data_IF_877266778868
#
_entry.id   IF_877266778868
#
_cell.length_a   1.000
_cell.length_b   1.000
_cell.length_c   1.000
_cell.angle_alpha   90.00
_cell.angle_beta   90.00
_cell.angle_gamma   90.00
#
_symmetry.space_group_name_H-M   'P 1'
#
loop_
_entity.id
_entity.type
_entity.pdbx_description
1 polymer ?
#
# COMPACT_ATOMS: atom_id res chain seq x y z
N UNK A 1 22.17 -24.20 -14.91
CA UNK A 1 23.58 -23.39 -13.67
C UNK A 1 23.16 -24.25 -12.57
N UNK A 2 23.66 -25.22 -12.05
CA UNK A 2 23.25 -25.91 -10.70
C UNK A 2 24.47 -25.48 -9.54
N UNK A 3 23.77 -25.59 -8.17
CA UNK A 3 25.03 -25.53 -7.24
C UNK A 3 25.51 -24.30 -6.65
N UNK A 4 24.34 -23.66 -5.63
CA UNK A 4 24.97 -23.79 -3.88
C UNK A 4 24.27 -23.23 -3.55
N UNK A 5 22.45 -23.99 -3.36
CA UNK A 5 21.48 -23.73 -2.33
C UNK A 5 21.44 -23.97 -1.05
N UNK A 6 22.07 -24.95 -0.87
CA UNK A 6 21.79 -25.55 0.54
C UNK A 6 22.81 -24.28 1.88
N UNK A 7 24.45 -24.52 1.48
CA UNK A 7 25.01 -23.43 2.45
C UNK A 7 24.17 -21.98 2.31
N UNK A 8 23.65 -21.69 1.41
CA UNK A 8 23.47 -20.08 1.69
C UNK A 8 21.91 -20.22 2.75
N UNK A 9 21.23 -21.33 2.12
CA UNK A 9 19.64 -21.73 3.19
C UNK A 9 19.99 -21.65 4.48
N UNK A 10 21.07 -22.34 4.97
CA UNK A 10 21.70 -22.71 6.25
C UNK A 10 21.94 -21.49 6.86
N UNK A 11 22.96 -20.67 6.28
CA UNK A 11 23.82 -19.18 6.36
C UNK A 11 22.22 -18.43 6.87
N UNK A 12 21.43 -18.37 5.61
CA UNK A 12 20.47 -17.06 6.09
C UNK A 12 19.65 -17.23 7.51
N UNK A 13 18.83 -18.89 7.32
CA UNK A 13 18.49 -19.27 8.30
C UNK A 13 19.42 -19.20 9.72
N UNK A 14 20.33 -19.40 9.85
CA UNK A 14 21.29 -19.02 11.38
C UNK A 14 21.26 -17.52 11.07
N UNK A 15 21.26 -16.71 10.41
CA UNK A 15 21.43 -14.88 10.40
C UNK A 15 19.94 -14.35 11.06
N UNK A 16 18.88 -15.19 10.78
CA UNK A 16 17.54 -14.55 10.66
C UNK A 16 17.03 -15.16 12.38
N UNK A 17 17.79 -16.58 12.78
CA UNK A 17 17.49 -16.66 14.41
C UNK A 17 18.80 -15.27 15.10
N UNK A 18 20.03 -15.40 14.74
CA UNK A 18 20.89 -14.87 15.17
C UNK A 18 20.49 -12.85 15.42
N UNK A 19 19.33 -12.75 14.41
CA UNK A 19 19.44 -10.93 14.73
C UNK A 19 17.79 -11.49 15.84
N UNK A 20 17.37 -12.39 16.59
CA UNK A 20 16.21 -12.11 17.29
C UNK A 20 15.28 -12.79 16.98
N UNK A 21 14.86 -13.47 15.51
CA UNK A 21 13.61 -13.48 15.43
C UNK A 21 13.54 -15.04 15.81
N UNK A 22 11.75 -15.03 16.68
CA UNK A 22 11.68 -16.45 16.63
C UNK A 22 11.69 -17.68 15.84
N UNK A 23 11.89 -18.81 15.95
CA UNK A 23 11.42 -20.02 14.88
C UNK A 23 10.13 -19.59 14.21
N UNK A 24 9.18 -19.65 15.17
CA UNK A 24 7.41 -19.28 14.72
C UNK A 24 7.27 -18.68 13.56
N UNK A 25 8.04 -17.41 13.76
CA UNK A 25 8.52 -16.62 12.66
C UNK A 25 8.85 -16.67 11.80
N UNK A 26 10.03 -16.76 11.91
CA UNK A 26 10.85 -17.31 10.43
C UNK A 26 10.03 -18.74 10.05
N UNK A 27 9.66 -19.59 10.65
CA UNK A 27 8.92 -20.82 9.52
C UNK A 27 7.09 -19.87 9.19
N UNK A 28 6.88 -19.09 9.48
CA UNK A 28 5.69 -18.41 8.97
C UNK A 28 6.16 -17.72 7.73
N UNK A 29 7.30 -16.95 7.67
CA UNK A 29 7.70 -15.59 6.56
C UNK A 29 8.22 -16.80 5.40
N UNK A 30 9.29 -18.16 5.76
CA UNK A 30 9.42 -19.44 4.89
C UNK A 30 8.28 -20.09 3.90
N UNK A 31 7.17 -20.12 4.98
CA UNK A 31 5.95 -20.66 4.07
C UNK A 31 5.23 -19.72 3.09
N UNK A 32 5.58 -18.47 3.76
CA UNK A 32 5.00 -17.07 2.42
C UNK A 32 5.50 -16.76 1.60
N UNK A 33 6.74 -16.88 1.65
CA UNK A 33 8.00 -16.65 0.45
C UNK A 33 9.29 -17.52 0.70
N UNK A 34 9.67 -18.57 0.41
CA UNK A 34 10.37 -19.41 0.52
C UNK A 34 12.18 -18.60 -0.35
N UNK A 35 11.62 -17.85 -1.13
CA UNK A 35 12.85 -17.21 -1.55
C UNK A 35 13.57 -16.09 -0.74
N UNK A 36 13.07 -15.69 0.66
CA UNK A 36 13.62 -15.18 1.43
C UNK A 36 15.27 -15.85 1.97
N UNK A 37 14.81 -17.35 2.28
CA UNK A 37 16.45 -17.75 2.57
C UNK A 37 17.19 -18.27 1.00
N UNK A 38 16.57 -17.74 -0.61
CA UNK A 38 17.89 -18.30 -1.19
C UNK A 38 17.97 -16.77 -2.12
N UNK A 39 18.27 -15.80 -0.68
CA UNK A 39 18.48 -14.31 -1.29
C UNK A 39 20.12 -14.08 -0.93
N UNK A 40 20.96 -13.46 -1.23
CA UNK A 40 22.63 -13.54 -0.74
C UNK A 40 22.36 -12.83 0.77
N UNK A 41 23.23 -14.31 1.20
CA UNK A 41 23.31 -13.44 2.77
C UNK A 41 23.76 -12.11 3.10
N UNK A 42 24.57 -11.21 2.41
CA UNK A 42 24.45 -10.21 2.41
C UNK A 42 23.55 -8.95 2.22
N UNK A 43 22.85 -9.31 1.43
CA UNK A 43 21.80 -8.51 1.01
C UNK A 43 20.84 -8.27 2.10
N UNK A 44 20.24 -9.76 2.71
CA UNK A 44 19.39 -9.83 4.03
C UNK A 44 19.78 -9.69 5.55
N UNK A 45 21.36 -10.07 5.47
CA UNK A 45 22.26 -9.35 6.94
C UNK A 45 21.76 -7.37 6.44
N UNK A 46 22.10 -7.06 5.46
CA UNK A 46 21.68 -5.41 5.02
C UNK A 46 20.20 -5.20 5.06
N UNK A 47 19.42 -5.38 5.33
CA UNK A 47 18.12 -5.12 4.76
C UNK A 47 17.33 -5.99 6.87
N UNK A 48 18.02 -6.55 7.37
CA UNK A 48 17.81 -6.59 8.77
C UNK A 48 18.28 -5.38 9.55
N UNK A 49 19.86 -5.09 9.34
CA UNK A 49 19.84 -4.12 9.97
C UNK A 49 19.10 -2.84 9.77
N UNK A 50 18.87 -2.44 8.47
CA UNK A 50 17.90 -1.48 8.22
C UNK A 50 16.47 -1.44 8.33
N UNK A 51 15.85 -2.56 8.77
CA UNK A 51 14.22 -2.51 9.38
C UNK A 51 14.84 -2.25 10.89
N UNK A 52 16.03 -3.21 11.36
CA UNK A 52 15.72 -2.73 12.96
C UNK A 52 16.51 -1.14 13.05
N UNK A 53 17.27 -0.61 12.48
CA UNK A 53 18.29 0.59 12.29
C UNK A 53 17.67 1.70 12.26
N UNK A 54 17.38 1.55 10.71
CA UNK A 54 17.08 3.17 10.06
C UNK A 54 15.45 3.03 10.54
N UNK A 55 14.48 1.72 10.21
CA UNK A 55 12.92 1.50 10.35
C UNK A 55 12.80 1.82 11.70
N UNK A 56 13.74 1.29 12.52
CA UNK A 56 13.24 1.11 14.04
C UNK A 56 12.17 0.30 14.35
N UNK A 57 11.88 -0.88 13.92
CA UNK A 57 11.47 -1.66 14.08
C UNK A 57 12.30 -2.86 15.02
N UNK A 58 11.62 -3.86 16.19
CA UNK A 58 12.75 -4.48 16.51
C UNK A 58 12.27 -5.98 16.12
N UNK A 59 12.93 -6.78 15.94
CA UNK A 59 13.09 -8.00 15.84
C UNK A 59 11.97 -9.30 15.87
N UNK A 60 11.37 -8.39 17.69
CA UNK A 60 10.59 -9.08 18.26
C UNK A 60 9.36 -8.88 17.91
N UNK A 61 8.93 -7.92 16.91
CA UNK A 61 7.94 -7.42 16.43
C UNK A 61 7.48 -8.40 15.36
N UNK A 62 5.80 -8.68 15.23
CA UNK A 62 5.76 -9.49 14.06
C UNK A 62 5.62 -9.15 12.87
N UNK A 63 6.60 -7.58 12.68
CA UNK A 63 6.04 -7.40 11.69
C UNK A 63 7.57 -7.13 10.86
N UNK A 64 8.60 -7.32 11.47
CA UNK A 64 10.36 -7.48 11.48
C UNK A 64 10.32 -8.08 10.08
N UNK A 65 10.28 -9.59 10.04
CA UNK A 65 10.55 -10.74 9.19
C UNK A 65 9.11 -10.35 7.96
N UNK A 66 8.41 -9.16 8.26
CA UNK A 66 7.49 -8.90 7.13
C UNK A 66 8.33 -8.13 6.52
N UNK A 67 8.82 -6.85 6.87
CA UNK A 67 9.25 -5.60 5.98
C UNK A 67 10.53 -6.20 5.02
N UNK A 68 11.31 -6.89 6.06
CA UNK A 68 12.32 -7.32 5.90
C UNK A 68 11.99 -8.18 4.26
N UNK A 69 10.94 -9.49 4.28
CA UNK A 69 10.85 -9.99 2.74
C UNK A 69 10.48 -9.53 2.22
N UNK A 70 9.87 -8.08 2.14
CA UNK A 70 9.40 -7.24 1.33
C UNK A 70 10.21 -6.56 0.71
N UNK A 71 11.56 -6.04 1.29
CA UNK A 71 12.57 -5.37 1.04
C UNK A 71 13.42 -6.11 0.35
N UNK A 72 14.05 -7.27 0.71
CA UNK A 72 14.89 -8.11 -0.06
C UNK A 72 14.27 -8.27 -1.71
N UNK A 73 13.35 -8.25 -1.52
CA UNK A 73 12.22 -8.23 -3.28
C UNK A 73 12.94 -7.14 -3.82
N UNK A 74 13.45 -5.98 -2.98
CA UNK A 74 13.33 -4.86 -4.04
C UNK A 74 15.16 -4.18 -4.18
N UNK A 75 15.94 -3.59 -4.81
CA UNK A 75 16.82 -2.81 -4.96
C UNK A 75 16.51 -1.93 -3.91
N UNK A 76 17.91 -0.85 -3.28
CA UNK A 76 18.24 -0.38 -2.75
C UNK A 76 17.74 0.84 -3.23
N UNK A 77 18.19 1.12 -4.65
CA UNK A 77 17.39 2.44 -5.11
C UNK A 77 15.86 2.57 -4.87
N UNK A 78 15.34 1.31 -5.37
CA UNK A 78 13.93 1.48 -5.60
C UNK A 78 12.94 1.87 -4.16
N UNK A 79 14.04 1.09 -3.03
CA UNK A 79 13.18 1.98 -1.75
C UNK A 79 13.70 2.77 -1.37
N UNK A 80 15.00 3.52 -1.81
CA UNK A 80 14.95 5.11 -1.93
C UNK A 80 14.31 6.08 -2.48
N UNK A 81 14.22 5.80 -3.59
CA UNK A 81 12.93 6.64 -4.02
C UNK A 81 11.37 6.75 -3.94
N UNK A 82 10.84 5.12 -3.45
CA UNK A 82 9.75 4.93 -2.64
C UNK A 82 9.76 5.52 -1.38
N UNK A 83 10.80 5.81 -0.67
CA UNK A 83 10.97 6.80 0.69
C UNK A 83 10.69 8.23 0.55
N UNK A 84 11.38 8.35 -0.77
CA UNK A 84 11.31 10.01 -1.47
C UNK A 84 10.57 10.64 -1.79
N UNK A 85 9.73 9.39 -2.60
CA UNK A 85 8.30 9.87 -2.87
C UNK A 85 7.13 10.39 -1.50
N UNK A 86 6.96 9.52 -0.55
CA UNK A 86 6.80 9.52 0.53
C UNK A 86 6.75 11.14 0.89
N UNK A 87 8.09 10.97 1.33
CA UNK A 87 8.74 12.40 2.10
C UNK A 87 8.36 13.55 1.32
N UNK A 88 8.84 13.62 -0.58
CA UNK A 88 8.20 14.32 -1.14
C UNK A 88 6.66 15.00 -0.88
N UNK A 89 5.77 14.52 0.06
CA UNK A 89 4.15 14.49 0.22
C UNK A 89 4.21 15.41 1.88
N UNK A 90 5.02 15.18 2.28
CA UNK A 90 5.59 15.70 3.85
C UNK A 90 4.98 14.55 5.13
N UNK A 91 5.45 13.40 4.57
CA UNK A 91 5.53 12.26 5.33
C UNK A 91 6.03 12.36 6.39
N UNK A 92 6.12 11.61 7.56
CA UNK A 92 7.32 11.49 8.78
C UNK A 92 7.90 9.91 8.28
N UNK A 93 9.00 9.71 8.75
CA UNK A 93 9.52 8.60 8.89
C UNK A 93 8.39 7.21 9.53
N UNK A 94 7.84 7.93 10.69
CA UNK A 94 7.25 6.89 11.64
C UNK A 94 5.62 6.70 10.33
N UNK A 95 5.05 7.79 9.69
CA UNK A 95 4.13 7.15 8.43
C UNK A 95 4.07 6.76 7.35
N UNK A 96 5.42 6.38 7.03
CA UNK A 96 5.67 5.71 5.73
C UNK A 96 5.99 4.12 6.22
N UNK A 97 6.79 3.91 7.52
CA UNK A 97 7.26 2.89 8.34
C UNK A 97 5.12 1.91 8.69
N UNK A 98 4.11 3.06 9.02
CA UNK A 98 3.44 2.84 9.66
C UNK A 98 2.49 2.30 8.44
N UNK A 99 2.81 2.63 7.00
CA UNK A 99 2.29 1.97 5.45
C UNK A 99 2.57 0.93 5.49
N UNK A 100 4.10 0.75 5.20
CA UNK A 100 4.88 -0.39 4.94
C UNK A 100 4.39 -1.15 5.57
N UNK A 101 3.92 -1.34 7.17
CA UNK A 101 3.64 -2.16 7.98
C UNK A 101 2.21 -2.73 7.60
N UNK A 102 1.20 -2.01 7.64
CA UNK A 102 -0.18 -2.36 6.57
C UNK A 102 -0.06 -2.66 5.72
N UNK A 103 0.78 -2.48 4.33
CA UNK A 103 0.48 -2.75 3.11
C UNK A 103 2.13 -3.68 2.43
N UNK A 104 1.40 -5.07 2.66
CA UNK A 104 2.21 -6.03 2.30
C UNK A 104 2.02 -5.93 0.52
N UNK A 105 1.65 -4.94 -0.33
CA UNK A 105 1.29 -4.85 -1.71
C UNK A 105 1.79 -3.51 -2.09
N UNK A 106 2.15 -2.64 -0.76
CA UNK A 106 2.52 -1.06 -1.42
C UNK A 106 4.05 -1.05 -2.15
N UNK A 107 4.71 -2.36 -1.68
CA UNK A 107 6.23 -2.15 -1.95
C UNK A 107 5.84 -2.55 -3.70
N UNK A 108 5.30 -3.24 -3.91
CA UNK A 108 4.49 -3.86 -5.57
C UNK A 108 4.14 -2.75 -6.25
N UNK A 109 3.33 -1.80 -5.53
CA UNK A 109 2.76 -0.75 -6.58
C UNK A 109 4.54 -0.02 -7.38
N UNK A 110 4.59 0.40 -8.62
CA UNK A 110 5.37 1.23 -9.37
C UNK A 110 5.75 2.51 -8.53
N UNK A 111 6.62 3.19 -8.52
CA UNK A 111 7.01 4.37 -8.16
C UNK A 111 6.06 5.65 -9.11
N UNK A 112 5.70 5.74 -10.04
CA UNK A 112 4.39 5.96 -10.92
C UNK A 112 3.47 6.23 -10.36
N UNK A 113 3.21 4.78 -10.16
CA UNK A 113 1.64 4.47 -9.33
C UNK A 113 1.54 4.92 -7.78
N UNK A 114 2.82 5.14 -7.80
CA UNK A 114 2.39 5.68 -5.51
C UNK A 114 2.45 7.28 -6.05
N UNK A 115 3.06 7.78 -7.30
CA UNK A 115 3.23 9.39 -7.04
C UNK A 115 1.83 9.53 -7.37
N UNK A 116 1.57 9.13 -8.77
CA UNK A 116 -0.23 9.68 -9.47
C UNK A 116 -1.02 9.19 -7.90
N UNK A 117 -1.15 8.48 -7.08
CA UNK A 117 -2.13 7.85 -6.34
C UNK A 117 -1.94 9.21 -4.83
N UNK A 118 -0.84 9.25 -4.74
CA UNK A 118 -0.41 10.69 -3.82
C UNK A 118 -1.07 12.02 -3.99
N UNK A 119 -0.73 11.97 -5.38
CA UNK A 119 -0.67 13.55 -6.14
C UNK A 119 -2.67 13.28 -5.87
N UNK A 120 -3.51 12.52 -6.53
CA UNK A 120 -4.90 12.97 -6.58
C UNK A 120 -5.14 12.91 -5.44
N UNK A 121 -5.07 11.75 -3.51
CA UNK A 121 -5.24 11.99 -2.57
C UNK A 121 -5.05 13.18 -1.56
N UNK A 122 -3.92 13.31 -1.93
CA UNK A 122 -3.59 15.10 -1.25
C UNK A 122 -3.32 16.05 -1.84
N UNK A 123 -3.46 16.35 -2.64
CA UNK A 123 -3.64 17.24 -3.44
C UNK A 123 -4.50 17.69 -4.18
N UNK A 124 -5.49 16.41 -4.93
CA UNK A 124 -7.00 16.76 -5.07
C UNK A 124 -7.96 16.59 -4.38
N UNK A 125 -8.01 15.65 -3.62
CA UNK A 125 -9.21 14.99 -2.70
C UNK A 125 -8.40 15.79 -0.98
N UNK A 126 -7.41 16.49 -0.84
CA UNK A 126 -6.80 17.01 0.52
C UNK A 126 -6.95 16.73 1.31
N UNK A 127 -6.28 15.03 1.30
CA UNK A 127 -6.12 14.60 2.63
C UNK A 127 -4.60 15.19 3.02
N UNK A 128 -4.53 14.96 4.22
CA UNK A 128 -3.43 14.71 5.10
C UNK A 128 -2.48 13.68 5.03
N UNK A 129 -1.43 13.68 5.05
CA UNK A 129 -0.35 12.23 5.16
C UNK A 129 -0.76 11.43 6.31
N UNK A 130 -1.52 12.01 7.25
CA UNK A 130 -1.24 10.89 9.00
C UNK A 130 -3.00 10.28 8.11
N UNK A 131 -4.04 10.70 7.76
CA UNK A 131 -4.97 10.60 7.24
C UNK A 131 -4.81 9.48 6.18
N UNK A 132 -4.20 9.41 5.10
CA UNK A 132 -3.90 8.39 4.65
C UNK A 132 -3.25 7.28 4.59
N UNK A 133 -1.87 7.48 5.81
CA UNK A 133 -1.68 6.34 6.84
C UNK A 133 -2.18 5.54 7.46
N UNK A 134 -3.52 6.29 7.74
CA UNK A 134 -4.15 5.37 8.60
C UNK A 134 -5.02 4.94 7.51
N UNK A 135 -5.67 5.20 6.33
CA UNK A 135 -6.31 4.52 5.40
C UNK A 135 -5.49 4.24 4.15
N UNK A 136 -4.54 2.86 4.83
CA UNK A 136 -3.53 2.53 3.78
C UNK A 136 -4.65 1.88 2.35
N UNK A 137 -5.49 1.34 2.64
CA UNK A 137 -5.87 0.65 1.36
C UNK A 137 -6.76 1.80 0.13
N UNK A 138 -6.82 3.08 0.21
CA UNK A 138 -6.75 3.88 -0.37
C UNK A 138 -5.84 4.02 -1.16
N UNK A 139 -4.72 3.36 -1.27
CA UNK A 139 -3.09 2.97 -2.13
C UNK A 139 -3.74 1.91 -2.93
N UNK A 140 -4.41 1.62 -2.50
CA UNK A 140 -4.55 0.06 -3.53
C UNK A 140 -5.72 -0.12 -4.28
N UNK A 141 -6.29 0.54 -4.16
CA UNK A 141 -7.62 1.06 -5.78
C UNK A 141 -7.10 1.42 -6.62
N UNK A 142 -7.84 1.13 -7.73
CA UNK A 142 -7.43 1.38 -8.85
C UNK A 142 -7.76 3.18 -9.05
N UNK A 143 -7.01 4.00 -9.53
CA UNK A 143 -7.32 5.12 -9.38
C UNK A 143 -8.50 5.76 -10.47
N UNK A 144 -8.39 5.02 -11.74
CA UNK A 144 -9.03 5.20 -12.99
C UNK A 144 -10.29 4.39 -12.86
N UNK A 145 -10.60 3.44 -12.27
CA UNK A 145 -11.77 2.12 -12.25
C UNK A 145 -12.36 2.72 -10.69
N UNK A 146 -12.00 3.85 -9.81
CA UNK A 146 -12.54 3.33 -8.87
C UNK A 146 -12.29 4.75 -8.01
N UNK A 147 -11.51 5.15 -7.58
CA UNK A 147 -10.99 6.33 -6.65
C UNK A 147 -11.64 7.57 -7.01
N UNK A 148 -11.06 7.87 -8.81
CA UNK A 148 -11.32 9.13 -9.57
C UNK A 148 -12.92 8.94 -9.88
N UNK A 149 -13.94 8.15 -9.96
CA UNK A 149 -15.03 8.05 -10.49
C UNK A 149 -15.65 8.61 -9.32
N UNK A 150 -15.46 7.53 -8.17
CA UNK A 150 -16.42 7.74 -7.34
C UNK A 150 -15.86 9.21 -6.50
N UNK A 151 -14.92 9.95 -6.47
CA UNK A 151 -14.55 10.92 -6.08
C UNK A 151 -15.47 11.68 -6.85
N UNK A 152 -15.55 12.06 -8.17
CA UNK A 152 -16.50 13.06 -8.87
C UNK A 152 -17.41 12.99 -8.41
N UNK A 153 -17.95 11.97 -8.52
CA UNK A 153 -19.75 11.72 -8.00
C UNK A 153 -19.83 11.94 -6.73
N UNK A 154 -18.78 11.99 -6.02
CA UNK A 154 -19.29 12.18 -4.45
C UNK A 154 -19.13 13.85 -4.00
N UNK A 155 -18.04 14.47 -4.82
CA UNK A 155 -17.60 15.94 -4.79
C UNK A 155 -19.01 16.54 -5.38
N UNK A 156 -19.38 16.54 -6.26
CA UNK A 156 -20.38 17.39 -7.09
C UNK A 156 -21.78 16.53 -5.96
N UNK A 157 -22.36 15.79 -5.70
CA UNK A 157 -23.55 15.46 -4.80
C UNK A 157 -23.05 16.13 -3.71
N UNK A 158 -22.29 16.19 -2.87
CA UNK A 158 -22.37 17.31 -1.49
C UNK A 158 -21.94 18.12 -1.95
N UNK A 159 -21.47 18.87 -3.22
CA UNK A 159 -21.51 20.20 -3.68
C UNK A 159 -22.45 21.12 -3.71
N UNK A 160 -23.65 20.22 -4.35
CA UNK A 160 -24.64 20.15 -5.14
C UNK A 160 -25.73 20.53 -4.05
N UNK A 161 -25.88 20.33 -2.70
CA UNK A 161 -26.49 19.83 -1.64
C UNK A 161 -27.84 19.28 -1.84
N UNK A 162 -27.79 18.45 -3.28
CA UNK A 162 -29.06 17.21 -3.76
C UNK A 162 -29.67 16.28 -2.59
N UNK A 163 -28.18 15.90 -2.05
CA UNK A 163 -28.58 14.28 -0.84
C UNK A 163 -26.89 15.71 -0.04
N UNK A 164 -27.16 15.98 0.76
CA UNK A 164 -25.83 16.08 2.04
C UNK A 164 -25.39 14.24 2.59
N UNK A 165 -24.81 13.83 1.84
CA UNK A 165 -24.45 12.65 1.89
C UNK A 165 -23.49 12.05 2.93
N UNK A 166 -23.93 11.54 4.16
CA UNK A 166 -23.67 11.21 5.67
C UNK A 166 -22.39 10.68 5.68
N UNK A 167 -21.80 10.27 4.21
CA UNK A 167 -20.29 9.38 4.29
C UNK A 167 -19.38 10.34 3.40
N UNK A 168 -18.25 10.13 4.67
CA UNK A 168 -16.93 10.53 3.62
C UNK A 168 -16.59 9.85 2.46
N UNK A 169 -15.58 10.65 1.63
CA UNK A 169 -15.34 10.24 0.92
C UNK A 169 -13.87 8.61 0.91
N UNK A 170 -13.60 8.55 1.77
CA UNK A 170 -13.35 7.15 2.23
C UNK A 170 -14.08 5.98 2.29
N UNK A 171 -15.24 6.40 2.91
CA UNK A 171 -16.35 5.52 3.21
C UNK A 171 -17.23 4.85 1.97
N UNK A 172 -17.17 5.63 0.93
CA UNK A 172 -17.99 5.43 -0.26
C UNK A 172 -16.83 4.56 -1.06
N UNK A 173 -15.53 5.11 -1.14
CA UNK A 173 -14.53 4.35 -1.89
C UNK A 173 -14.81 2.63 -1.51
N UNK A 174 -14.71 2.59 -0.31
CA UNK A 174 -14.82 1.19 0.22
C UNK A 174 -15.59 0.12 -0.12
N UNK A 175 -16.58 0.54 -0.27
CA UNK A 175 -18.26 -0.01 -0.80
C UNK A 175 -17.97 -1.04 -2.25
N UNK A 176 -18.81 -1.83 -2.40
CA UNK A 176 -19.19 -2.94 -3.71
C UNK A 176 -19.56 -2.17 -4.68
N UNK A 177 -19.29 -2.30 -5.62
CA UNK A 177 -19.87 -1.52 -6.86
C UNK A 177 -21.06 -1.60 -6.89
N UNK A 178 -22.19 -2.67 -6.45
CA UNK A 178 -23.24 -2.57 -6.59
C UNK A 178 -24.01 -1.79 -5.34
N UNK A 179 -23.41 -1.42 -4.46
CA UNK A 179 -23.90 -0.37 -3.26
C UNK A 179 -23.32 0.76 -3.52
N UNK A 180 -22.65 1.11 -4.45
CA UNK A 180 -22.36 2.51 -4.64
C UNK A 180 -23.09 2.80 -5.82
N UNK A 181 -23.58 2.20 -6.74
CA UNK A 181 -24.19 2.13 -7.85
C UNK A 181 -25.79 2.65 -7.25
N UNK A 182 -26.31 1.64 -6.28
CA UNK A 182 -27.80 2.01 -6.00
C UNK A 182 -27.69 3.24 -4.81
N UNK A 183 -26.92 3.89 -4.07
CA UNK A 183 -26.81 4.65 -3.21
C UNK A 183 -25.99 6.07 -3.67
N UNK A 184 -25.49 6.57 -4.94
CA UNK A 184 -25.23 6.88 -5.44
C UNK A 184 -25.26 7.79 -6.69
N UNK A 185 -24.92 6.78 -7.70
CA UNK A 185 -25.10 6.97 -9.47
C UNK A 185 -26.42 6.65 -9.35
N UNK A 186 -27.62 6.00 -9.22
CA UNK A 186 -28.56 6.11 -9.64
C UNK A 186 -29.58 7.35 -8.89
N UNK A 187 -29.00 8.05 -7.53
CA UNK A 187 -29.56 9.16 -7.62
C UNK A 187 -30.01 10.67 -8.37
N UNK A 188 -28.50 10.46 -8.91
CA UNK A 188 -27.77 11.62 -9.60
C UNK A 188 -28.73 11.02 -11.57
N UNK A 189 -29.31 10.07 -11.89
CA UNK A 189 -29.57 9.83 -13.18
C UNK A 189 -30.85 10.60 -13.97
N UNK A 190 -31.52 11.24 -12.71
CA UNK A 190 -32.55 11.92 -13.38
C UNK A 190 -32.28 13.16 -13.68
N UNK A 191 -31.03 13.67 -12.48
CA UNK A 191 -30.95 15.23 -12.80
C UNK A 191 -29.77 15.34 -13.50
N UNK A 192 -28.37 14.53 -13.46
CA UNK A 192 -27.50 14.50 -14.40
C UNK A 192 -27.18 13.13 -15.43
N UNK A 193 -28.31 12.98 -16.18
CA UNK A 193 -27.63 11.84 -17.16
C UNK A 193 -26.32 11.71 -17.86
N UNK A 194 -25.79 13.26 -18.03
CA UNK A 194 -24.11 12.63 -18.73
C UNK A 194 -23.47 11.96 -17.16
N UNK A 195 -23.31 12.53 -16.20
CA UNK A 195 -22.56 12.05 -15.36
C UNK A 195 -22.71 10.41 -15.13
N UNK A 196 -24.01 10.01 -15.07
CA UNK A 196 -24.40 8.84 -14.37
C UNK A 196 -24.03 8.07 -16.21
N UNK A 197 -24.30 8.41 -17.38
CA UNK A 197 -23.69 7.58 -18.51
C UNK A 197 -22.02 7.44 -18.83
N UNK A 198 -21.12 8.78 -18.24
CA UNK A 198 -19.64 8.72 -18.05
C UNK A 198 -19.58 7.40 -16.71
N UNK A 199 -19.94 7.57 -15.90
CA UNK A 199 -19.37 6.92 -14.92
C UNK A 199 -19.82 4.92 -15.62
N UNK A 200 -21.34 4.82 -15.77
CA UNK A 200 -21.69 3.60 -16.36
C UNK A 200 -20.31 3.06 -17.52
N UNK A 201 -19.96 4.14 -18.11
CA UNK A 201 -19.07 4.19 -19.49
C UNK A 201 -17.77 3.32 -18.85
N UNK A 202 -17.31 3.81 -17.92
CA UNK A 202 -16.05 3.78 -17.20
C UNK A 202 -16.14 2.17 -16.68
N UNK A 203 -16.71 2.30 -15.88
CA UNK A 203 -16.67 0.78 -15.39
C UNK A 203 -17.16 -0.79 -16.41
N UNK A 204 -17.70 -0.44 -17.57
CA UNK A 204 -17.94 -1.31 -18.53
C UNK A 204 -17.04 -1.80 -18.79
N UNK A 205 -15.16 -1.16 -18.39
CA UNK A 205 -14.11 -1.45 -18.98
C UNK A 205 -13.54 -1.99 -18.30
#
# INVERSE_FOLDING_TARGET
>A
MSFNNHATLEANLNLLQSSGCSNDKIINIVLRNPNILNTSTKKLDEMLHRVENEVGVSPNSSQFLHIVNVLVGLSQETVDKKYGIFKSFGWSDTDILNILQKLRYYVALSEARSQTSLTFLMKEVRYKSTYVASHPSLLTYSLEKRLIPRYEMWKLINGKILIKSRHGFYTVTTWSESKFLDKYVLLVKAELPDLYGLYIKRIAK
#
